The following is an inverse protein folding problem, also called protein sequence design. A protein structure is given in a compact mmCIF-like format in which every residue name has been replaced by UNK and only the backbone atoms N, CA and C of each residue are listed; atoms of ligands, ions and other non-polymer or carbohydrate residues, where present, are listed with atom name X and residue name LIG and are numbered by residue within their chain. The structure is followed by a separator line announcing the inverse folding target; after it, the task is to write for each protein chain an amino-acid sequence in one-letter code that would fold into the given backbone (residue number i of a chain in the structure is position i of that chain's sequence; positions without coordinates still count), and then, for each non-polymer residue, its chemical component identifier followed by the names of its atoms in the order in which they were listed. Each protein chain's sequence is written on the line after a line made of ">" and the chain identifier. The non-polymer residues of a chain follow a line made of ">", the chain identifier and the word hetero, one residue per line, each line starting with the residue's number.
data_IF_713905385315
#
_entry.id   IF_713905385315
#
_cell.length_a   1.000
_cell.length_b   1.000
_cell.length_c   1.000
_cell.angle_alpha   90.00
_cell.angle_beta   90.00
_cell.angle_gamma   90.00
#
_symmetry.space_group_name_H-M   'P 1'
#
loop_
_entity.id
_entity.type
_entity.pdbx_description
1 polymer ?
#
# COMPACT_ATOMS: atom_id res chain seq x y z
N UNK A 1 -1.89 5.60 -2.72
CA UNK A 1 -3.65 5.55 -3.06
C UNK A 1 -3.73 5.42 -1.59
N UNK A 2 -4.64 5.80 -0.71
CA UNK A 2 -4.81 5.31 0.50
C UNK A 2 -4.15 5.70 2.14
N UNK A 3 -4.57 6.52 2.91
CA UNK A 3 -4.31 7.29 4.23
C UNK A 3 -4.47 6.50 5.33
N UNK A 4 -5.08 5.01 5.03
CA UNK A 4 -5.08 4.78 6.20
C UNK A 4 -4.06 3.79 6.98
N UNK A 5 -3.88 2.96 7.80
CA UNK A 5 -2.72 2.50 8.77
C UNK A 5 -1.62 1.68 7.64
N UNK A 6 -1.65 0.52 6.98
CA UNK A 6 -1.01 0.11 6.06
C UNK A 6 -0.25 2.04 5.28
N UNK A 7 -1.02 2.07 4.59
CA UNK A 7 -0.78 3.39 3.58
C UNK A 7 0.55 3.93 4.21
N UNK A 8 -0.33 4.89 5.63
CA UNK A 8 0.75 5.86 6.22
C UNK A 8 2.19 4.88 6.78
N UNK A 9 2.19 3.86 6.90
CA UNK A 9 3.26 2.86 7.20
C UNK A 9 4.24 2.55 6.01
N UNK A 10 3.67 2.28 5.26
CA UNK A 10 4.14 1.92 3.60
C UNK A 10 5.22 3.73 3.51
N UNK A 11 3.99 4.74 3.21
CA UNK A 11 4.55 6.03 3.04
C UNK A 11 5.77 6.83 3.79
N UNK A 12 5.67 6.59 5.55
CA UNK A 12 6.70 6.78 6.21
C UNK A 12 8.27 5.53 6.28
N UNK A 13 7.93 4.84 5.72
CA UNK A 13 9.28 3.56 5.85
C UNK A 13 10.04 3.92 3.82
N UNK A 14 8.99 4.11 2.81
CA UNK A 14 9.58 4.85 2.17
C UNK A 14 10.27 6.14 2.28
N UNK A 15 9.73 7.27 2.68
CA UNK A 15 10.12 8.44 2.68
C UNK A 15 11.09 8.53 3.56
N UNK A 16 11.39 7.76 5.04
CA UNK A 16 12.36 7.57 5.57
C UNK A 16 13.98 6.77 4.77
N UNK A 17 13.86 6.47 3.62
CA UNK A 17 14.55 5.47 2.94
C UNK A 17 15.00 6.43 1.96
N UNK A 18 14.60 7.87 2.01
CA UNK A 18 14.68 9.26 1.13
C UNK A 18 14.38 8.67 -0.87
N UNK A 19 13.31 7.60 -0.68
CA UNK A 19 12.30 7.63 -1.61
C UNK A 19 11.54 8.96 -1.70
N UNK A 20 10.93 9.28 -3.09
CA UNK A 20 10.36 10.15 -3.43
C UNK A 20 8.76 9.66 -3.45
N UNK A 21 8.28 10.49 -2.58
CA UNK A 21 6.50 9.56 -1.91
C UNK A 21 5.46 10.84 -2.06
N UNK A 22 4.57 10.48 -2.46
CA UNK A 22 3.19 11.70 -2.18
C UNK A 22 2.22 10.33 -1.83
N UNK A 23 1.29 10.65 -0.41
CA UNK A 23 0.61 10.09 0.04
C UNK A 23 -0.57 10.78 -0.54
N UNK A 24 -1.63 10.31 -1.12
CA UNK A 24 -3.05 10.11 -1.09
C UNK A 24 -3.76 10.09 0.11
N UNK A 25 -4.72 11.29 0.34
CA UNK A 25 -5.21 11.41 1.62
C UNK A 25 -6.72 11.91 0.77
N UNK A 26 -7.72 12.11 1.91
CA UNK A 26 -9.07 12.38 1.69
C UNK A 26 -9.98 13.45 2.39
N UNK A 27 -10.36 14.33 2.67
CA UNK A 27 -11.48 15.15 3.51
C UNK A 27 -10.49 15.64 5.03
N UNK A 28 -11.08 15.83 5.96
CA UNK A 28 -10.67 16.24 7.33
C UNK A 28 -8.80 15.54 7.32
N UNK A 29 -8.78 14.31 7.05
CA UNK A 29 -7.42 13.95 7.04
C UNK A 29 -6.54 13.85 6.23
N UNK A 30 -6.73 14.48 5.30
CA UNK A 30 -6.03 14.92 4.44
C UNK A 30 -5.58 16.72 4.81
N UNK A 31 -6.56 17.09 5.22
CA UNK A 31 -6.39 18.37 6.05
C UNK A 31 -5.50 18.60 7.33
N UNK A 32 -5.55 17.47 7.98
CA UNK A 32 -4.68 17.13 9.57
C UNK A 32 -3.25 16.33 9.01
N UNK A 33 -3.14 15.75 8.06
CA UNK A 33 -1.99 15.33 7.24
C UNK A 33 -0.98 16.33 7.02
N UNK A 34 -1.96 17.07 6.55
CA UNK A 34 -1.33 18.56 5.65
C UNK A 34 -0.57 19.64 6.77
N UNK A 35 -1.24 19.51 7.73
CA UNK A 35 -0.91 20.42 8.65
C UNK A 35 -0.10 20.31 9.69
N UNK A 36 -0.27 19.19 10.30
CA UNK A 36 0.50 18.48 11.35
C UNK A 36 1.75 18.01 11.38
N UNK A 37 1.39 17.03 9.53
CA UNK A 37 2.43 16.02 9.16
C UNK A 37 1.71 14.79 9.54
N UNK A 38 1.83 13.71 8.59
CA UNK A 38 1.79 12.24 8.97
C UNK A 38 2.39 11.87 10.41
N UNK A 39 1.57 11.58 11.61
CA UNK A 39 1.77 11.33 12.48
C UNK A 39 1.58 9.61 12.80
N UNK A 40 2.55 9.24 13.27
CA UNK A 40 2.62 7.70 13.57
C UNK A 40 2.76 7.08 15.29
N UNK A 41 1.54 6.59 15.81
CA UNK A 41 2.29 6.03 17.50
C UNK A 41 2.70 4.53 16.97
N UNK A 42 3.74 3.68 17.24
CA UNK A 42 3.95 2.53 17.76
C UNK A 42 3.25 2.10 18.43
N UNK A 43 3.34 1.09 18.65
CA UNK A 43 3.02 0.64 19.67
C UNK A 43 4.42 -0.20 20.27
N UNK A 44 5.22 -0.32 19.95
CA UNK A 44 6.86 -1.03 19.87
C UNK A 44 7.76 0.28 20.77
N UNK A 45 7.47 1.61 20.24
CA UNK A 45 8.49 2.48 20.45
C UNK A 45 7.37 3.53 21.34
N UNK A 46 8.47 4.26 22.59
CA UNK A 46 8.10 5.80 22.63
C UNK A 46 7.77 6.76 21.87
N UNK A 47 6.85 7.52 22.27
CA UNK A 47 7.16 8.80 21.31
C UNK A 47 6.38 8.42 19.70
N UNK A 48 5.83 9.42 18.64
CA UNK A 48 5.38 9.89 17.85
C UNK A 48 6.61 10.13 16.74
N UNK A 49 6.40 9.20 15.80
CA UNK A 49 6.87 9.41 14.51
C UNK A 49 6.37 10.50 13.68
N UNK A 50 6.67 11.89 13.68
CA UNK A 50 6.23 12.99 12.32
C UNK A 50 7.19 12.68 11.14
N UNK A 51 6.17 12.86 10.34
CA UNK A 51 7.12 13.03 8.90
C UNK A 51 6.14 13.78 7.37
N UNK A 52 6.74 15.08 7.23
CA UNK A 52 5.94 15.62 5.93
C UNK A 52 5.98 14.90 4.91
N UNK A 53 5.64 13.94 4.62
CA UNK A 53 5.17 13.41 3.38
C UNK A 53 4.35 14.25 2.39
N UNK A 54 4.84 14.54 1.08
CA UNK A 54 3.96 15.11 0.15
C UNK A 54 2.50 14.54 0.49
N UNK A 55 1.66 15.39 0.59
CA UNK A 55 0.32 14.71 0.08
C UNK A 55 -0.63 15.32 -0.60
N UNK A 56 -1.91 14.95 -1.37
CA UNK A 56 -2.08 15.26 -2.89
C UNK A 56 -3.33 14.62 -2.07
N UNK A 57 -5.20 15.59 -2.67
CA UNK A 57 -5.92 14.70 -2.59
C UNK A 57 -6.79 13.83 -4.15
N UNK A 58 -6.22 13.58 -4.73
CA UNK A 58 -6.99 13.33 -6.08
C UNK A 58 -5.31 12.97 -7.04
N UNK A 59 -5.50 11.86 -7.49
CA UNK A 59 -4.71 11.45 -8.83
C UNK A 59 -5.15 11.80 -9.77
N UNK A 60 -4.33 12.69 -10.42
CA UNK A 60 -4.59 13.01 -12.30
C UNK A 60 -3.71 12.32 -13.26
N UNK A 61 -4.78 11.92 -14.20
CA UNK A 61 -4.14 11.43 -15.58
C UNK A 61 -2.74 11.49 -16.06
N UNK A 62 -2.50 12.73 -15.71
CA UNK A 62 -0.95 12.81 -16.10
C UNK A 62 -0.08 12.89 -14.92
N UNK A 63 -0.23 12.38 -13.57
CA UNK A 63 0.77 12.01 -12.46
C UNK A 63 1.44 11.22 -12.85
N UNK A 64 2.75 11.16 -13.18
CA UNK A 64 3.93 10.01 -13.46
C UNK A 64 4.41 9.45 -12.16
N UNK A 65 3.99 7.96 -12.06
CA UNK A 65 4.47 7.49 -10.50
C UNK A 65 5.64 6.20 -11.07
N UNK A 66 6.74 6.00 -10.58
CA UNK A 66 7.20 4.41 -10.91
C UNK A 66 6.22 3.55 -10.23
N UNK A 67 5.66 4.02 -9.35
CA UNK A 67 4.36 3.13 -8.55
C UNK A 67 3.34 3.56 -7.95
N UNK A 68 2.21 2.88 -8.28
CA UNK A 68 1.00 3.26 -7.35
C UNK A 68 0.62 2.04 -6.25
N UNK A 69 0.72 2.06 -5.13
CA UNK A 69 0.48 1.31 -4.11
C UNK A 69 -0.77 1.86 -4.05
N UNK A 70 -1.77 0.53 -3.92
CA UNK A 70 -3.47 0.94 -3.90
C UNK A 70 -4.01 0.56 -2.63
N UNK A 71 -4.01 1.22 -1.39
CA UNK A 71 -3.66 0.54 -0.06
C UNK A 71 -5.51 0.69 0.89
N UNK A 72 -6.36 0.15 0.30
CA UNK A 72 -7.18 0.36 0.29
C UNK A 72 -8.40 -1.10 0.90
N UNK A 73 -9.89 -0.93 1.04
CA UNK A 73 -10.32 -2.57 1.53
C UNK A 73 -10.86 -2.65 0.06
N UNK A 74 -10.66 -4.22 -0.18
CA UNK A 74 -11.43 -4.16 -1.35
C UNK A 74 -13.09 -3.93 -2.03
N UNK A 75 -13.66 -3.67 -0.97
CA UNK A 75 -14.83 -3.45 -1.78
C UNK A 75 -14.79 -1.72 -2.14
N UNK A 76 -13.70 -0.92 -2.10
CA UNK A 76 -13.11 0.59 -1.94
C UNK A 76 -12.69 0.55 -3.14
N UNK A 77 -12.01 -0.76 -4.05
CA UNK A 77 -11.07 -0.50 -5.57
C UNK A 77 -12.17 -0.37 -6.10
N UNK A 78 -13.38 -0.86 -6.46
CA UNK A 78 -14.15 -0.65 -7.63
C UNK A 78 -14.63 0.81 -7.68
N UNK A 79 -14.46 1.79 -6.96
CA UNK A 79 -14.86 3.09 -6.85
C UNK A 79 -13.74 4.03 -7.57
N UNK A 80 -12.53 3.57 -8.04
CA UNK A 80 -11.03 4.34 -8.26
C UNK A 80 -10.63 3.67 -9.53
N UNK A 81 -11.08 2.22 -10.22
CA UNK A 81 -10.75 1.68 -11.18
C UNK A 81 -10.38 2.54 -12.53
N UNK A 82 -11.22 3.52 -12.77
CA UNK A 82 -11.21 4.40 -13.96
C UNK A 82 -10.29 5.51 -13.87
N UNK A 83 -9.86 5.93 -12.51
CA UNK A 83 -8.98 6.93 -11.69
C UNK A 83 -7.66 5.92 -12.27
N UNK A 84 -7.44 4.64 -12.15
CA UNK A 84 -6.16 3.94 -11.45
C UNK A 84 -5.92 3.64 -13.24
N UNK A 85 -6.90 3.44 -13.91
CA UNK A 85 -7.12 3.43 -15.50
C UNK A 85 -6.29 4.63 -16.56
N UNK A 86 -6.89 5.59 -16.36
CA UNK A 86 -6.52 6.58 -16.57
C UNK A 86 -5.37 6.95 -16.26
N UNK A 87 -4.76 7.20 -15.14
CA UNK A 87 -3.45 7.38 -14.82
C UNK A 87 -2.09 7.00 -15.79
N UNK A 88 -1.37 7.76 -15.88
CA UNK A 88 -0.43 7.15 -16.97
C UNK A 88 0.34 6.02 -16.24
N UNK A 89 1.22 6.01 -15.06
CA UNK A 89 1.21 5.13 -14.09
C UNK A 89 1.15 3.70 -14.23
N UNK A 90 2.12 2.71 -15.12
CA UNK A 90 2.06 1.51 -15.32
C UNK A 90 1.88 0.18 -14.53
N UNK A 91 3.06 0.52 -13.23
CA UNK A 91 2.73 -0.48 -11.94
C UNK A 91 2.04 0.16 -11.03
N UNK A 92 0.92 -0.87 -10.73
CA UNK A 92 -0.11 -0.93 -9.45
C UNK A 92 0.44 -1.93 -8.50
N UNK A 93 0.02 -1.69 -7.16
CA UNK A 93 0.74 -2.79 -6.30
C UNK A 93 -0.56 -2.29 -5.26
N UNK A 94 -1.57 -3.56 -5.58
CA UNK A 94 -2.71 -3.54 -4.46
C UNK A 94 -2.48 -4.27 -3.18
N UNK A 95 -2.71 -3.34 -2.36
CA UNK A 95 -1.79 -3.57 -0.44
C UNK A 95 -2.81 -4.23 0.42
N UNK A 96 -3.24 -5.46 0.47
CA UNK A 96 -4.10 -6.12 1.58
C UNK A 96 -4.52 -7.20 1.34
N UNK A 97 -5.30 -7.73 1.91
CA UNK A 97 -6.11 -9.21 1.46
C UNK A 97 -7.40 -9.35 0.47
N UNK A 98 -6.68 -8.97 -0.73
CA UNK A 98 -7.11 -8.82 -1.80
C UNK A 98 -7.91 -10.55 -2.43
N UNK A 99 -8.47 -11.26 -1.83
CA UNK A 99 -8.86 -12.81 -2.40
C UNK A 99 -9.08 -12.80 -3.80
N UNK A 100 -9.89 -11.85 -4.02
CA UNK A 100 -10.05 -11.79 -5.75
C UNK A 100 -8.57 -11.19 -6.73
N UNK A 101 -7.54 -12.03 -6.58
CA UNK A 101 -6.66 -10.91 -7.25
C UNK A 101 -6.50 -10.92 -8.86
N UNK A 102 -7.01 -12.15 -9.44
CA UNK A 102 -7.35 -12.19 -10.47
C UNK A 102 -8.58 -11.13 -11.03
N UNK A 103 -9.18 -10.51 -10.45
CA UNK A 103 -10.27 -10.17 -10.78
C UNK A 103 -10.18 -8.91 -10.87
N UNK A 104 -9.38 -8.35 -9.82
CA UNK A 104 -8.70 -6.99 -9.51
C UNK A 104 -7.97 -6.73 -10.90
N UNK A 105 -6.54 -8.17 -11.30
CA UNK A 105 -5.71 -7.60 -12.55
C UNK A 105 -6.66 -7.48 -13.44
N UNK A 106 -8.01 -8.12 -13.68
CA UNK A 106 -8.28 -8.28 -14.95
C UNK A 106 -9.10 -6.68 -15.35
N UNK A 107 -9.62 -6.03 -14.35
CA UNK A 107 -9.63 -4.55 -13.79
C UNK A 107 -9.27 -3.46 -14.67
N UNK A 108 -7.72 -4.04 -15.10
CA UNK A 108 -6.44 -3.34 -15.05
C UNK A 108 -5.51 -3.71 -16.29
N UNK A 109 -6.16 -4.21 -17.20
CA UNK A 109 -5.43 -5.32 -18.34
C UNK A 109 -4.13 -4.19 -18.84
N UNK A 110 -4.25 -2.96 -19.31
CA UNK A 110 -3.34 -2.04 -19.84
C UNK A 110 -2.22 -1.93 -18.80
N UNK A 111 -2.18 -2.19 -17.35
CA UNK A 111 -1.09 -2.38 -16.29
C UNK A 111 -0.04 -3.02 -15.89
N UNK A 112 0.77 -2.91 -15.30
CA UNK A 112 1.53 -4.03 -14.61
C UNK A 112 0.93 -4.13 -12.93
N UNK A 113 -0.10 -5.23 -12.85
CA UNK A 113 -0.69 -5.37 -11.66
C UNK A 113 0.18 -6.80 -10.62
N UNK A 114 0.20 -6.08 -9.58
CA UNK A 114 1.22 -6.88 -8.56
C UNK A 114 -0.19 -6.77 -7.25
N UNK A 115 0.64 -7.77 -6.07
CA UNK A 115 -0.02 -7.71 -4.67
C UNK A 115 0.65 -7.86 -3.98
N UNK A 116 0.18 -7.13 -3.12
CA UNK A 116 1.11 -6.98 -1.85
C UNK A 116 0.82 -7.30 -0.44
N UNK A 117 1.14 -8.21 0.48
CA UNK A 117 0.78 -8.33 1.87
C UNK A 117 1.97 -7.38 3.04
N UNK A 118 1.29 -6.47 4.03
CA UNK A 118 1.93 -6.49 4.84
C UNK A 118 2.14 -6.66 6.26
N UNK A 119 2.70 -6.98 7.08
CA UNK A 119 2.65 -7.49 8.53
C UNK A 119 2.40 -6.42 9.43
N UNK A 120 1.56 -5.65 9.61
CA UNK A 120 0.91 -4.36 9.87
C UNK A 120 -0.16 -4.30 10.36
N UNK A 121 -0.59 -3.69 11.44
CA UNK A 121 -2.11 -4.08 12.05
C UNK A 121 -2.09 -2.57 13.29
N UNK A 122 -3.27 -2.06 13.60
CA UNK A 122 -3.67 -1.11 13.94
C UNK A 122 -5.03 -0.24 14.07
N UNK A 123 -5.02 1.31 14.43
CA UNK A 123 -6.05 2.37 14.18
C UNK A 123 -6.09 3.66 14.00
N UNK A 124 -6.52 4.16 13.10
CA UNK A 124 -6.23 5.27 13.25
C UNK A 124 -7.45 6.41 13.99
N UNK A 125 -6.48 7.39 14.69
CA UNK A 125 -7.35 8.51 15.27
C UNK A 125 -7.47 9.66 14.86
N UNK A 126 -8.00 10.84 15.58
CA UNK A 126 -8.70 11.90 14.77
C UNK A 126 -6.97 12.68 14.49
N UNK A 127 -5.60 12.73 14.83
CA UNK A 127 -4.55 13.43 14.73
C UNK A 127 -3.37 12.70 14.27
N UNK A 128 -3.67 10.76 14.73
CA UNK A 128 -2.55 9.76 14.35
C UNK A 128 -3.16 8.49 13.55
N UNK A 129 -1.97 7.50 12.94
CA UNK A 129 -2.15 6.51 12.91
C UNK A 129 -1.47 5.71 14.29
N UNK A 130 -2.21 4.87 15.33
CA UNK A 130 -1.77 3.92 16.02
C UNK A 130 -1.35 2.36 15.68
N UNK A 131 -0.40 1.99 15.31
CA UNK A 131 0.15 0.85 14.88
C UNK A 131 1.12 0.06 15.35
N UNK A 132 1.06 -1.28 14.87
CA UNK A 132 2.45 -2.37 15.10
C UNK A 132 2.62 -2.40 13.56
N UNK A 133 4.22 -2.52 13.35
CA UNK A 133 4.48 -2.56 11.80
C UNK A 133 5.36 -3.47 12.16
N UNK A 134 5.44 -5.00 11.90
CA UNK A 134 6.44 -5.42 12.13
C UNK A 134 7.65 -5.74 10.67
N UNK A 135 7.57 -4.49 9.66
CA UNK A 135 8.38 -4.62 8.65
C UNK A 135 8.84 -5.66 7.80
N UNK A 136 7.50 -6.25 7.66
CA UNK A 136 7.41 -7.40 6.89
C UNK A 136 6.35 -7.36 5.47
N UNK A 137 6.85 -7.74 4.40
CA UNK A 137 6.19 -7.26 2.93
C UNK A 137 6.41 -8.41 2.39
N UNK A 138 5.40 -9.40 1.74
CA UNK A 138 5.16 -10.17 0.55
C UNK A 138 4.38 -9.46 -0.27
N UNK A 139 5.54 -9.65 -1.24
CA UNK A 139 4.68 -9.05 -2.82
C UNK A 139 5.41 -9.41 -3.68
N UNK A 140 4.31 -9.70 -4.95
CA UNK A 140 4.86 -10.14 -6.13
C UNK A 140 3.65 -10.36 -7.21
N UNK A 141 3.51 -11.47 -7.86
CA UNK A 141 2.68 -11.16 -9.12
C UNK A 141 1.64 -12.44 -9.12
N UNK A 142 0.89 -12.46 -10.12
CA UNK A 142 -0.19 -13.56 -9.99
C UNK A 142 0.72 -15.01 -10.88
N UNK A 143 0.23 -16.05 -10.66
CA UNK A 143 0.62 -17.10 -11.15
C UNK A 143 0.44 -17.02 -13.05
N UNK A 144 1.78 -17.49 -13.64
CA UNK A 144 2.06 -17.54 -14.63
C UNK A 144 2.13 -15.87 -15.13
N UNK A 145 2.07 -14.58 -14.65
CA UNK A 145 2.41 -13.56 -14.70
C UNK A 145 4.19 -13.73 -14.99
N UNK A 146 4.33 -12.40 -16.18
CA UNK A 146 5.88 -11.82 -16.10
C UNK A 146 6.51 -11.92 -14.72
N UNK A 147 7.74 -12.45 -14.53
CA UNK A 147 8.35 -11.92 -13.54
C UNK A 147 8.26 -10.43 -13.04
N UNK A 148 8.20 -10.06 -12.10
CA UNK A 148 8.77 -8.27 -11.86
C UNK A 148 9.56 -8.33 -10.15
N UNK A 149 10.04 -9.20 -9.96
CA UNK A 149 11.05 -9.25 -8.87
C UNK A 149 12.10 -8.16 -8.57
N UNK A 150 12.90 -8.11 -9.96
CA UNK A 150 13.77 -7.16 -10.11
C UNK A 150 13.35 -5.62 -9.77
N UNK A 151 12.42 -5.61 -10.47
CA UNK A 151 11.31 -4.02 -10.03
C UNK A 151 11.14 -3.95 -8.44
N UNK A 152 10.27 -5.03 -8.23
CA UNK A 152 10.14 -5.19 -6.37
C UNK A 152 11.29 -4.68 -5.62
N UNK A 153 12.63 -5.70 -5.84
CA UNK A 153 13.74 -4.67 -5.57
C UNK A 153 13.74 -4.04 -5.44
N UNK A 154 13.66 -2.95 -6.58
CA UNK A 154 14.59 -1.90 -6.71
C UNK A 154 13.75 -0.57 -6.36
N UNK A 155 12.22 -0.99 -5.89
CA UNK A 155 11.00 -0.20 -5.44
C UNK A 155 11.46 -0.08 -3.74
N UNK A 156 11.73 -1.30 -3.19
CA UNK A 156 11.97 -1.37 -1.37
C UNK A 156 13.56 -1.38 -1.15
N UNK A 157 14.19 -1.42 -1.85
CA UNK A 157 15.51 -1.32 -1.91
C UNK A 157 15.93 0.14 -0.47
N UNK A 158 16.94 0.41 0.23
CA UNK A 158 17.01 1.52 1.24
C UNK A 158 15.93 1.23 2.06
N UNK A 159 15.17 0.59 1.94
CA UNK A 159 13.29 0.33 3.21
C UNK A 159 13.89 -0.40 4.04
N UNK A 160 13.34 -0.29 5.06
CA UNK A 160 13.55 -1.27 6.30
C UNK A 160 12.47 -2.30 6.31
N UNK A 161 11.85 -2.52 5.30
CA UNK A 161 11.07 -3.90 5.19
C UNK A 161 11.71 -5.16 4.74
N UNK A 162 11.94 -6.14 5.32
CA UNK A 162 11.94 -7.30 4.76
C UNK A 162 10.94 -7.86 4.09
N UNK A 163 11.56 -7.67 2.90
CA UNK A 163 10.79 -7.98 1.55
C UNK A 163 10.77 -9.86 1.37
N UNK A 164 9.50 -10.42 0.92
CA UNK A 164 9.43 -12.12 0.13
C UNK A 164 8.83 -11.42 -0.99
N UNK A 165 9.86 -12.15 -1.77
CA UNK A 165 9.04 -12.50 -3.41
C UNK A 165 8.22 -13.27 -3.65
N UNK A 166 7.17 -13.20 -4.07
CA UNK A 166 5.88 -14.19 -3.88
C UNK A 166 5.29 -14.00 -5.42
N UNK A 167 5.87 -15.85 -6.25
CA UNK A 167 5.59 -15.90 -7.80
C UNK A 167 4.25 -15.63 -8.32
N UNK A 168 3.33 -16.38 -6.83
CA UNK A 168 1.59 -16.84 -6.24
C UNK A 168 1.26 -16.16 -5.86
N UNK A 169 0.93 -14.70 -5.31
CA UNK A 169 0.13 -13.57 -4.41
C UNK A 169 -0.91 -14.34 -4.65
N UNK A 170 -1.63 -14.92 -5.59
CA UNK A 170 -3.21 -14.96 -5.60
C UNK A 170 -3.27 -16.14 -4.71
N UNK A 171 -2.88 -17.53 -4.79
CA UNK A 171 -2.89 -18.28 -3.59
C UNK A 171 -2.39 -18.26 -2.17
N UNK A 172 -1.26 -17.52 -2.44
CA UNK A 172 -0.40 -16.49 -0.97
C UNK A 172 -1.85 -16.26 -0.50
N UNK A 173 -2.67 -14.94 -1.12
CA UNK A 173 -3.32 -14.28 -0.39
C UNK A 173 -4.65 -15.03 0.09
N UNK A 174 -5.68 -16.20 -0.77
CA UNK A 174 -6.03 -17.19 -0.27
C UNK A 174 -5.76 -17.89 1.17
N UNK A 175 -4.57 -18.31 0.65
CA UNK A 175 -4.19 -19.47 2.35
C UNK A 175 -4.09 -18.55 3.59
N UNK A 176 -3.46 -17.44 3.24
CA UNK A 176 -3.72 -16.27 4.39
C UNK A 176 -4.97 -15.57 5.13
N UNK A 177 -5.82 -15.73 3.79
CA UNK A 177 -7.30 -15.15 4.03
C UNK A 177 -8.22 -16.12 4.92
N UNK A 178 -8.25 -17.77 4.63
CA UNK A 178 -8.25 -18.73 5.49
C UNK A 178 -8.27 -19.47 6.58
N UNK A 179 -6.48 -18.99 6.75
CA UNK A 179 -5.43 -18.74 7.81
C UNK A 179 -6.47 -17.25 9.31
N UNK A 180 -6.38 -16.44 8.79
CA UNK A 180 -6.77 -14.86 9.54
C UNK A 180 -8.42 -14.89 9.43
N UNK A 181 -9.16 -15.84 8.51
CA UNK A 181 -10.69 -15.36 8.91
C UNK A 181 -10.63 -16.11 10.21
N UNK A 182 -10.44 -17.16 10.42
CA UNK A 182 -11.15 -17.91 11.90
C UNK A 182 -10.12 -17.36 13.15
N UNK A 183 -9.28 -17.00 13.18
CA UNK A 183 -8.64 -16.43 13.90
C UNK A 183 -9.31 -15.12 14.45
N UNK A 184 -10.22 -14.48 13.71
CA UNK A 184 -10.73 -12.89 13.77
C UNK A 184 -12.45 -13.48 14.31
N UNK A 185 -12.63 -14.32 14.58
CA UNK A 185 -14.17 -14.78 15.56
C UNK A 185 -13.98 -15.47 16.53
#
# INVERSE_FOLDING_TARGET
>A
YGAGVLGCNLANNFFRAGKDVTLLARGKWAEEIKKNGRRIKSKFKPGITVSRVPTVTELEPDDGYDVIFVVMRYTQIGAITDILRANKTKNIIFVGNNVRADGLAALLPEKKVMFAFTSAAGHREADRVVSVDLKKVTVGDLRGAPSNEKLIGMIFEGTKYRVTYEPNMGDYLLCHAAFVLPAAF
#
